data_IF_784392015669
#
_entry.id   IF_784392015669
#
_cell.length_a   1.000
_cell.length_b   1.000
_cell.length_c   1.000
_cell.angle_alpha   90.00
_cell.angle_beta   90.00
_cell.angle_gamma   90.00
#
_symmetry.space_group_name_H-M   'P 1'
#
loop_
_entity.id
_entity.type
_entity.pdbx_description
1 polymer ?
#
# COMPACT_ATOMS: atom_id res chain seq x y z
N UNK A 1 10.15 -2.50 -6.99
CA UNK A 1 8.71 -2.32 -7.00
C UNK A 1 8.14 -1.48 -5.90
N UNK A 2 8.72 -2.49 -5.07
CA UNK A 2 8.43 -1.69 -3.41
C UNK A 2 8.80 -0.80 -2.86
N UNK A 3 10.24 0.41 -3.39
CA UNK A 3 10.90 0.96 -3.10
C UNK A 3 9.87 1.85 -3.95
N UNK A 4 9.91 2.02 -4.89
CA UNK A 4 8.63 3.14 -5.85
C UNK A 4 7.41 3.13 -5.13
N UNK A 5 6.68 2.39 -4.56
CA UNK A 5 5.72 2.19 -3.62
C UNK A 5 5.63 3.14 -2.36
N UNK A 6 6.80 2.75 -2.26
CA UNK A 6 7.24 3.67 -0.73
C UNK A 6 7.25 5.34 -1.18
N UNK A 7 8.38 5.53 -2.11
CA UNK A 7 8.33 6.86 -2.15
C UNK A 7 7.32 7.40 -3.11
N UNK A 8 6.33 7.01 -3.49
CA UNK A 8 5.30 7.36 -3.97
C UNK A 8 3.91 7.71 -2.74
N UNK A 9 3.67 6.34 -1.63
CA UNK A 9 2.78 7.00 -0.75
C UNK A 9 3.45 8.17 0.34
N UNK A 10 4.75 8.08 0.51
CA UNK A 10 4.87 9.29 1.02
C UNK A 10 4.81 10.95 0.50
N UNK A 11 5.22 10.44 -0.67
CA UNK A 11 5.32 12.03 -1.78
C UNK A 11 3.20 12.36 -1.93
N UNK A 12 2.86 10.94 -1.36
CA UNK A 12 1.64 11.18 -2.74
C UNK A 12 1.39 11.04 -3.82
N UNK A 13 2.13 10.96 -4.62
CA UNK A 13 2.25 10.68 -6.16
C UNK A 13 1.07 9.84 -6.41
N UNK A 14 -0.48 10.37 -6.48
CA UNK A 14 -1.46 9.72 -6.68
C UNK A 14 -1.78 9.12 -8.06
N UNK A 15 -0.45 9.31 -9.07
CA UNK A 15 -0.46 8.76 -10.26
C UNK A 15 0.16 7.57 -10.46
N UNK A 16 1.08 7.49 -9.48
CA UNK A 16 2.17 6.49 -9.31
C UNK A 16 1.29 5.35 -8.20
N UNK A 17 0.80 5.37 -7.30
CA UNK A 17 -0.16 4.59 -6.56
C UNK A 17 -1.23 3.94 -7.81
N UNK A 18 -2.34 4.79 -8.21
CA UNK A 18 -2.67 4.19 -9.45
C UNK A 18 -2.56 2.97 -10.14
N UNK A 19 -1.07 3.40 -10.62
CA UNK A 19 -0.48 2.81 -11.69
C UNK A 19 -0.09 1.26 -10.46
N UNK A 20 0.38 1.17 -9.68
CA UNK A 20 1.10 0.20 -9.14
C UNK A 20 -0.41 -0.56 -9.01
N UNK A 21 -0.94 -0.50 -8.44
CA UNK A 21 -2.57 -1.51 -7.84
C UNK A 21 -3.12 -1.67 -8.93
N UNK A 22 -3.36 -2.96 -9.12
CA UNK A 22 -4.05 -3.36 -10.48
C UNK A 22 -4.92 -3.38 -11.22
N UNK A 23 -5.28 -2.92 -12.13
CA UNK A 23 -6.79 -1.82 -12.44
C UNK A 23 -7.67 -3.47 -13.21
N UNK A 24 -8.18 -3.80 -11.80
CA UNK A 24 -9.03 -4.72 -11.83
C UNK A 24 -10.22 -4.71 -10.65
N UNK A 25 -11.71 -4.93 -11.20
CA UNK A 25 -12.92 -5.32 -10.10
C UNK A 25 -12.04 -5.83 -9.04
N UNK A 26 -11.63 -6.98 -9.31
CA UNK A 26 -10.99 -7.91 -8.16
C UNK A 26 -9.83 -7.75 -7.31
N UNK A 27 -9.19 -6.26 -7.04
CA UNK A 27 -8.13 -5.46 -6.55
C UNK A 27 -9.03 -5.35 -5.36
N UNK A 28 -8.70 -5.35 -4.21
CA UNK A 28 -9.00 -4.51 -2.98
C UNK A 28 -8.01 -4.54 -2.01
N UNK A 29 -8.57 -3.50 -1.01
CA UNK A 29 -7.69 -2.92 -0.04
C UNK A 29 -8.25 -2.50 1.15
N UNK A 30 -7.93 -2.93 2.50
CA UNK A 30 -8.67 -3.05 3.81
C UNK A 30 -7.58 -2.31 4.28
N UNK A 31 -7.96 -0.83 4.66
CA UNK A 31 -7.86 0.32 5.50
C UNK A 31 -7.62 -0.09 7.16
N UNK A 32 -7.54 1.30 7.87
CA UNK A 32 -7.58 1.29 8.89
C UNK A 32 -8.93 1.14 9.87
N UNK A 33 -9.86 1.90 9.00
CA UNK A 33 -11.12 1.75 8.95
C UNK A 33 -12.05 1.83 7.85
N UNK A 34 -11.75 1.41 6.67
CA UNK A 34 -12.41 1.45 5.61
C UNK A 34 -12.00 0.14 4.57
N UNK A 35 -13.13 -0.34 3.79
CA UNK A 35 -13.03 -1.30 2.49
C UNK A 35 -13.13 -0.48 1.14
N UNK A 36 -11.88 -1.06 0.72
CA UNK A 36 -12.43 -0.46 -1.02
C UNK A 36 -12.38 -2.31 -1.82
N UNK A 37 -13.24 -2.05 -2.73
CA UNK A 37 -13.47 -3.22 -3.41
C UNK A 37 -13.18 -2.38 -5.28
N UNK A 38 -11.91 -3.01 -5.65
CA UNK A 38 -11.88 -2.60 -7.29
C UNK A 38 -10.91 -1.64 -7.47
N UNK A 39 -10.15 -1.52 -8.66
CA UNK A 39 -9.10 -0.22 -8.73
C UNK A 39 -9.82 1.14 -8.72
N UNK A 40 -11.06 1.02 -9.17
CA UNK A 40 -12.01 2.65 -9.41
C UNK A 40 -12.17 2.87 -8.22
N UNK A 41 -12.75 2.05 -6.99
CA UNK A 41 -13.03 2.49 -5.48
C UNK A 41 -11.72 3.18 -4.81
N UNK A 42 -10.56 2.21 -4.62
CA UNK A 42 -9.41 2.59 -4.17
C UNK A 42 -8.86 4.02 -4.71
N UNK A 43 -9.03 4.24 -6.37
CA UNK A 43 -8.65 5.70 -6.93
C UNK A 43 -9.51 6.25 -6.36
N UNK A 44 -10.52 6.28 -5.98
CA UNK A 44 -11.75 7.38 -5.79
C UNK A 44 -11.48 7.95 -4.40
N UNK A 45 -11.21 6.84 -3.77
CA UNK A 45 -10.95 6.90 -2.04
C UNK A 45 -9.27 7.99 -1.91
N UNK A 46 -8.45 7.55 -2.59
CA UNK A 46 -6.99 8.30 -2.60
C UNK A 46 -7.45 9.57 -3.51
N UNK A 47 -8.04 9.70 -4.04
CA UNK A 47 -8.52 11.69 -4.39
C UNK A 47 -9.04 11.88 -3.08
N UNK A 48 -9.84 11.53 -2.70
CA UNK A 48 -10.19 12.04 -1.52
C UNK A 48 -8.90 12.51 -0.40
N UNK A 49 -8.04 11.92 -0.02
CA UNK A 49 -7.14 12.12 0.68
C UNK A 49 -6.32 13.32 0.62
N UNK A 50 -5.76 13.91 1.83
CA UNK A 50 -5.33 15.23 1.66
C UNK A 50 -3.98 15.43 0.66
N UNK A 51 -3.32 16.45 0.34
CA UNK A 51 -1.88 16.07 -0.54
C UNK A 51 -1.25 15.73 -0.22
N UNK A 52 -0.83 15.55 1.20
CA UNK A 52 0.39 14.98 2.18
C UNK A 52 0.01 14.03 2.85
N UNK A 53 0.66 13.25 3.18
CA UNK A 53 1.29 12.15 4.02
C UNK A 53 1.77 12.48 4.84
N UNK A 54 1.31 11.76 6.41
CA UNK A 54 2.17 11.97 7.38
C UNK A 54 3.90 11.12 6.89
N UNK A 55 4.73 11.61 7.26
CA UNK A 55 6.06 10.53 6.76
C UNK A 55 6.30 9.44 7.55
N UNK A 56 6.44 8.37 7.52
CA UNK A 56 6.64 7.08 8.41
C UNK A 56 8.04 6.60 8.49
N UNK A 57 8.45 5.86 9.39
CA UNK A 57 9.62 5.10 9.49
C UNK A 57 9.39 3.66 9.58
N UNK A 58 10.13 3.13 8.68
CA UNK A 58 10.32 1.56 8.03
C UNK A 58 10.92 0.77 9.60
N UNK A 59 10.03 0.17 10.33
CA UNK A 59 10.47 -1.11 11.24
C UNK A 59 11.16 -1.77 10.77
N UNK A 60 10.06 -2.51 9.92
CA UNK A 60 10.98 -3.82 9.61
C UNK A 60 10.05 -4.49 7.91
N UNK A 61 10.90 -4.62 7.19
CA UNK A 61 10.54 -4.72 5.57
C UNK A 61 10.72 -6.11 5.46
N UNK A 62 9.59 -7.18 5.24
CA UNK A 62 9.97 -8.71 4.80
C UNK A 62 9.19 -8.93 3.84
N UNK A 63 9.92 -9.02 2.19
CA UNK A 63 9.44 -9.00 0.78
C UNK A 63 10.05 -10.59 0.54
N UNK A 64 8.67 -11.44 0.20
CA UNK A 64 9.04 -13.11 0.38
C UNK A 64 8.41 -13.27 -1.25
N UNK A 65 9.14 -13.80 -2.13
CA UNK A 65 8.54 -14.26 -3.87
C UNK A 65 8.21 -15.62 -3.45
N UNK A 66 7.43 -16.10 -4.05
CA UNK A 66 6.31 -17.55 -3.84
C UNK A 66 6.21 -17.56 -5.75
N UNK A 67 7.29 -18.31 -6.23
CA UNK A 67 7.53 -18.54 -7.61
C UNK A 67 8.28 -17.47 -8.37
N UNK A 68 7.89 -16.98 -9.87
CA UNK A 68 8.13 -16.43 -10.20
C UNK A 68 7.07 -14.79 -10.52
N UNK A 69 5.74 -15.14 -10.03
CA UNK A 69 4.79 -14.48 -10.21
C UNK A 69 3.99 -14.15 -9.60
N UNK A 70 4.26 -13.93 -7.90
CA UNK A 70 3.78 -13.75 -6.61
C UNK A 70 4.82 -13.40 -6.05
N UNK A 71 4.36 -12.14 -4.85
CA UNK A 71 5.21 -11.94 -3.84
C UNK A 71 4.47 -11.27 -2.45
N UNK A 72 4.39 -11.15 -1.89
CA UNK A 72 4.53 -10.67 -0.35
C UNK A 72 5.29 -9.80 0.47
N UNK A 73 5.11 -8.39 0.45
CA UNK A 73 5.43 -7.22 1.29
C UNK A 73 4.99 -7.09 2.35
N UNK A 74 5.49 -7.18 3.49
CA UNK A 74 4.92 -7.01 4.92
C UNK A 74 6.35 -6.14 5.53
N UNK A 75 4.94 -5.04 5.78
CA UNK A 75 6.09 -3.72 6.69
C UNK A 75 5.32 -3.56 8.04
N UNK A 76 6.45 -3.32 9.08
CA UNK A 76 5.64 -2.74 10.05
C UNK A 76 6.61 -1.62 9.91
N UNK A 77 5.45 -0.10 10.41
CA UNK A 77 6.22 1.01 10.41
C UNK A 77 5.41 2.17 11.49
N UNK A 78 6.52 3.00 11.73
CA UNK A 78 5.52 4.03 12.69
C UNK A 78 5.51 5.17 11.76
N UNK A 79 4.40 5.82 12.24
CA UNK A 79 4.08 6.91 11.78
C UNK A 79 4.81 8.50 12.65
N UNK A 80 5.19 9.60 11.68
CA UNK A 80 6.01 10.43 12.70
C UNK A 80 5.20 11.06 13.03
N UNK A 81 5.21 11.92 14.33
CA UNK A 81 4.18 13.08 14.64
C UNK A 81 3.88 12.90 16.17
N UNK A 82 3.57 14.32 16.62
CA UNK A 82 3.37 13.87 18.31
C UNK A 82 2.14 13.24 18.50
N UNK A 83 2.97 12.05 19.41
CA UNK A 83 2.11 11.42 20.53
C UNK A 83 1.57 10.15 19.56
N UNK A 84 2.38 9.53 18.30
CA UNK A 84 1.54 8.35 17.41
C UNK A 84 2.63 7.56 18.22
N UNK A 85 2.28 6.62 19.28
CA UNK A 85 2.76 5.47 19.49
C UNK A 85 2.25 4.16 19.31
N UNK A 86 1.82 4.30 18.23
CA UNK A 86 1.18 2.87 17.19
C UNK A 86 1.62 2.48 16.23
N UNK A 87 2.22 0.94 16.44
CA UNK A 87 2.68 0.53 15.34
C UNK A 87 1.77 0.16 13.66
N UNK A 88 2.18 0.16 12.88
CA UNK A 88 1.51 0.18 11.66
C UNK A 88 1.72 -1.08 11.34
N UNK A 89 1.23 -1.82 10.65
CA UNK A 89 1.05 -2.64 10.08
C UNK A 89 0.67 -2.84 8.49
N UNK A 90 1.74 -3.25 7.27
CA UNK A 90 1.27 -3.34 6.19
C UNK A 90 1.50 -4.68 5.18
N UNK A 91 0.14 -5.29 5.09
CA UNK A 91 0.98 -6.14 4.48
C UNK A 91 0.04 -6.37 2.65
N UNK A 92 1.12 -6.62 1.84
CA UNK A 92 0.78 -6.14 0.61
C UNK A 92 0.81 -7.70 -0.53
N UNK A 93 -0.32 -8.59 -1.42
CA UNK A 93 0.11 -9.42 -2.31
C UNK A 93 0.52 -8.63 -4.00
N UNK A 94 1.76 -8.96 -4.31
CA UNK A 94 2.17 -8.54 -5.51
C UNK A 94 2.31 -9.98 -6.44
N UNK A 95 1.81 -9.06 -8.00
CA UNK A 95 1.44 -9.99 -8.85
C UNK A 95 2.45 -9.18 -10.30
N UNK A 96 2.77 -10.31 -10.83
CA UNK A 96 3.13 -10.15 -12.21
C UNK A 96 2.45 -9.87 -12.75
N UNK A 97 2.18 -9.11 -14.01
CA UNK A 97 1.46 -8.68 -14.86
C UNK A 97 1.79 -8.47 -16.32
N UNK A 98 1.78 -8.46 -17.47
CA UNK A 98 2.07 -8.32 -18.74
C UNK A 98 2.37 -6.60 -18.30
N UNK A 99 2.27 -5.67 -17.50
CA UNK A 99 2.33 -4.86 -17.25
C UNK A 99 3.38 -4.54 -15.92
N UNK A 100 4.18 -5.10 -16.06
CA UNK A 100 4.71 -5.06 -15.03
C UNK A 100 4.28 -5.56 -13.20
N UNK A 101 5.05 -5.54 -11.76
CA UNK A 101 4.39 -5.97 -11.14
C UNK A 101 3.20 -5.08 -9.98
N UNK A 102 2.01 -5.55 -10.10
CA UNK A 102 0.47 -4.82 -9.50
C UNK A 102 0.39 -5.49 -7.95
N UNK A 103 0.29 -4.47 -7.46
CA UNK A 103 -0.80 -4.86 -5.85
C UNK A 103 -2.01 -5.31 -6.66
N UNK A 104 -2.25 -6.30 -6.13
CA UNK A 104 -3.82 -7.24 -5.68
C UNK A 104 -4.23 -7.40 -5.04
N UNK A 105 -3.96 -7.20 -3.35
CA UNK A 105 -4.67 -7.00 -2.38
C UNK A 105 -3.61 -6.15 -1.55
N UNK A 106 -3.88 -5.23 -0.60
CA UNK A 106 -3.57 -4.30 0.30
C UNK A 106 -4.66 -4.37 1.79
N UNK A 107 -3.70 -4.40 3.14
CA UNK A 107 -4.27 -4.76 4.35
C UNK A 107 -3.29 -3.65 5.37
N UNK A 108 -3.56 -2.64 5.68
CA UNK A 108 -3.10 -1.78 6.73
C UNK A 108 -3.91 -1.55 8.32
N UNK A 109 -3.16 -1.89 9.21
CA UNK A 109 -3.55 -2.53 10.43
C UNK A 109 -2.66 -1.72 11.55
N UNK A 110 -3.03 -1.22 12.94
CA UNK A 110 -2.65 -0.94 13.95
C UNK A 110 -2.58 -1.71 14.94
N UNK A 111 -1.26 -1.39 15.69
CA UNK A 111 -1.79 -2.16 17.10
C UNK A 111 -1.06 -0.84 18.27
N UNK A 112 -2.06 -1.03 19.36
CA UNK A 112 -1.18 0.12 20.06
C UNK A 112 -0.28 -0.15 20.81
#
# INVERSE_FOLDING_TARGET
MFARYEAALVGNDRAVLDELFWNSAHTLRYGFSENHYGHADIRVFRASLPLQSPLRELLRTVITTYGRDFATANVEFRRQGAGNQQIGRQSQTWMRTDEGWRVVAAHVSFIA
#
